data_IF_989875539432
#
_entry.id   IF_989875539432
#
_cell.length_a   1.000
_cell.length_b   1.000
_cell.length_c   1.000
_cell.angle_alpha   90.00
_cell.angle_beta   90.00
_cell.angle_gamma   90.00
#
_symmetry.space_group_name_H-M   'P 1'
#
loop_
_entity.id
_entity.type
_entity.pdbx_description
1 polymer ?
#
# COMPACT_ATOMS: atom_id res chain seq x y z
N UNK A 1 -21.37 -7.76 0.30
CA UNK A 1 -20.99 -6.40 0.99
C UNK A 1 -22.40 -5.75 1.66
N UNK A 2 -21.75 -4.15 2.71
CA UNK A 2 -23.02 -3.29 3.72
C UNK A 2 -21.89 -2.11 3.45
N UNK A 3 -23.01 -1.34 3.49
CA UNK A 3 -22.52 0.16 3.68
C UNK A 3 -23.88 1.03 4.26
N UNK A 4 -23.10 1.28 5.48
CA UNK A 4 -23.68 1.76 6.74
C UNK A 4 -23.41 3.66 6.77
N UNK A 5 -24.23 4.05 7.34
CA UNK A 5 -24.34 5.72 8.02
C UNK A 5 -24.87 5.60 9.03
N UNK A 6 -24.20 6.23 10.09
CA UNK A 6 -24.45 6.78 11.41
C UNK A 6 -24.33 8.19 11.43
N UNK A 7 -25.20 8.59 12.47
CA UNK A 7 -25.29 9.99 12.60
C UNK A 7 -24.04 10.71 13.73
N UNK A 8 -23.03 11.55 13.02
CA UNK A 8 -22.27 11.96 13.96
C UNK A 8 -21.30 11.08 15.23
N UNK A 9 -21.63 12.10 15.74
CA UNK A 9 -20.58 11.70 17.21
C UNK A 9 -21.92 10.68 18.34
N UNK A 10 -22.97 10.67 18.35
CA UNK A 10 -24.05 9.55 18.94
C UNK A 10 -24.37 8.12 18.27
N UNK A 11 -23.73 8.04 17.10
CA UNK A 11 -23.17 6.57 16.98
C UNK A 11 -25.16 6.54 16.08
N UNK A 12 -25.92 7.15 16.16
CA UNK A 12 -27.60 6.72 15.93
C UNK A 12 -27.30 6.26 14.23
N UNK A 13 -27.93 5.03 14.00
CA UNK A 13 -28.12 4.41 12.72
C UNK A 13 -29.20 4.96 12.32
N UNK A 14 -28.67 5.63 10.86
CA UNK A 14 -29.75 6.23 9.71
C UNK A 14 -29.83 4.86 8.65
N UNK A 15 -29.44 4.04 7.88
CA UNK A 15 -29.16 3.77 7.12
C UNK A 15 -28.35 2.61 6.51
N UNK A 16 -28.75 1.37 6.04
CA UNK A 16 -27.98 0.29 5.63
C UNK A 16 -28.67 0.07 4.26
N UNK A 17 -27.22 -0.08 3.27
CA UNK A 17 -27.38 -0.73 1.88
C UNK A 17 -26.55 -2.12 2.21
N UNK A 18 -26.95 -2.86 1.28
CA UNK A 18 -26.63 -4.14 0.55
C UNK A 18 -26.42 -4.23 -0.90
N UNK A 19 -25.31 -4.54 -0.89
CA UNK A 19 -24.83 -4.62 -2.36
C UNK A 19 -23.84 -5.90 -2.58
N UNK A 20 -24.21 -6.80 -3.73
CA UNK A 20 -23.66 -7.79 -3.92
C UNK A 20 -24.73 -9.20 -4.62
N UNK A 21 -24.05 -10.07 -5.46
CA UNK A 21 -24.18 -11.06 -6.14
C UNK A 21 -24.34 -12.77 -4.72
N UNK A 22 -24.28 -13.70 -5.78
CA UNK A 22 -24.17 -15.25 -4.81
C UNK A 22 -22.80 -15.14 -4.62
N UNK A 23 -21.97 -14.56 -4.65
CA UNK A 23 -20.90 -15.24 -4.62
C UNK A 23 -20.19 -14.07 -3.45
N UNK A 24 -18.85 -14.14 -2.90
CA UNK A 24 -18.54 -13.01 -1.93
C UNK A 24 -18.45 -11.49 -2.37
N UNK A 25 -18.48 -11.03 -1.54
CA UNK A 25 -18.24 -9.31 -1.77
C UNK A 25 -18.07 -8.53 -0.54
N UNK A 26 -16.67 -8.06 -0.66
CA UNK A 26 -15.95 -7.06 0.46
C UNK A 26 -15.70 -5.53 0.18
N UNK A 27 -16.18 -5.02 0.81
CA UNK A 27 -16.23 -3.12 1.04
C UNK A 27 -14.64 -2.88 1.58
N UNK A 28 -14.29 -2.55 1.16
CA UNK A 28 -12.54 -2.23 1.47
C UNK A 28 -12.18 -0.77 1.72
N UNK A 29 -12.49 0.05 0.59
CA UNK A 29 -12.57 1.31 1.37
C UNK A 29 -13.33 2.27 0.84
N UNK A 30 -13.25 3.65 1.26
CA UNK A 30 -14.44 4.50 1.02
C UNK A 30 -14.04 5.65 1.29
N UNK A 31 -14.45 6.83 0.72
CA UNK A 31 -14.21 8.43 0.28
C UNK A 31 -15.36 8.94 0.54
N UNK A 32 -15.48 9.60 1.17
CA UNK A 32 -16.80 10.90 1.33
C UNK A 32 -16.44 11.91 1.23
N UNK A 33 -17.36 12.83 0.39
CA UNK A 33 -17.42 14.38 0.31
C UNK A 33 -18.64 14.65 0.18
N UNK A 34 -18.98 15.58 -0.94
CA UNK A 34 -20.79 15.55 -1.64
C UNK A 34 -21.43 14.34 -2.05
N UNK A 35 -20.34 13.02 -2.20
CA UNK A 35 -21.28 12.01 -2.62
C UNK A 35 -20.17 10.60 -1.76
N UNK A 36 -20.10 9.59 -1.92
CA UNK A 36 -19.63 8.40 -1.30
C UNK A 36 -19.21 7.11 -2.30
N UNK A 37 -17.91 7.04 -2.48
CA UNK A 37 -17.20 6.49 -3.21
C UNK A 37 -16.82 4.90 -2.53
N UNK A 38 -17.07 4.04 -3.06
CA UNK A 38 -16.74 3.00 -2.51
C UNK A 38 -16.35 2.00 -3.55
N UNK A 39 -15.18 1.10 -2.81
CA UNK A 39 -14.25 0.17 -3.29
C UNK A 39 -14.33 -0.91 -2.79
N UNK A 40 -14.81 -2.32 -3.62
CA UNK A 40 -15.12 -3.38 -3.63
C UNK A 40 -14.22 -4.34 -4.32
N UNK A 41 -14.05 -5.35 -3.21
CA UNK A 41 -13.81 -6.63 -3.88
C UNK A 41 -15.24 -7.42 -4.23
N UNK A 42 -14.92 -7.80 -5.19
CA UNK A 42 -15.96 -8.79 -5.73
C UNK A 42 -15.99 -9.69 -6.43
N UNK A 43 -16.25 -11.03 -5.94
CA UNK A 43 -16.59 -12.02 -6.78
C UNK A 43 -17.51 -12.52 -7.73
N UNK A 44 -18.74 -11.51 -8.09
CA UNK A 44 -20.23 -11.42 -8.34
C UNK A 44 -19.48 -10.28 -9.70
N UNK A 45 -20.60 -10.44 -10.52
CA UNK A 45 -20.60 -9.44 -12.00
C UNK A 45 -21.57 -8.41 -10.92
N UNK A 46 -21.14 -7.23 -10.51
CA UNK A 46 -21.80 -6.35 -10.44
C UNK A 46 -22.07 -5.00 -11.49
N UNK A 47 -21.34 -5.07 -12.44
CA UNK A 47 -21.23 -4.39 -13.94
C UNK A 47 -20.92 -4.78 -15.18
N UNK A 48 -21.17 -5.43 -15.98
CA UNK A 48 -20.95 -5.31 -17.35
C UNK A 48 -20.62 -7.11 -17.27
N UNK A 49 -19.65 -7.52 -17.97
CA UNK A 49 -19.93 -9.08 -18.38
C UNK A 49 -18.43 -9.80 -18.54
N UNK A 50 -17.36 -8.65 -17.93
CA UNK A 50 -15.68 -8.94 -18.00
C UNK A 50 -15.34 -9.56 -17.03
N UNK A 51 -16.77 -10.11 -16.36
CA UNK A 51 -15.50 -11.00 -14.72
C UNK A 51 -16.19 -12.18 -15.01
N UNK A 52 -15.05 -13.13 -14.19
CA UNK A 52 -15.76 -14.76 -13.91
C UNK A 52 -16.14 -14.64 -12.49
N UNK A 53 -16.99 -15.45 -12.56
CA UNK A 53 -17.92 -16.11 -11.31
C UNK A 53 -16.91 -16.43 -10.27
N UNK A 54 -15.70 -16.52 -10.23
CA UNK A 54 -14.41 -17.53 -9.70
C UNK A 54 -13.21 -16.43 -9.10
N UNK A 55 -13.16 -15.68 -10.20
CA UNK A 55 -12.05 -14.58 -9.58
C UNK A 55 -12.12 -13.07 -8.72
N UNK A 56 -11.46 -12.63 -7.93
CA UNK A 56 -11.78 -11.82 -7.22
C UNK A 56 -11.34 -10.25 -8.47
N UNK A 57 -12.45 -9.63 -8.40
CA UNK A 57 -12.43 -8.32 -9.12
C UNK A 57 -12.39 -6.92 -8.40
N UNK A 58 -12.22 -6.08 -9.01
CA UNK A 58 -12.44 -4.53 -8.31
C UNK A 58 -13.48 -4.24 -8.63
N UNK A 59 -14.57 -3.35 -7.87
CA UNK A 59 -15.86 -2.24 -8.18
C UNK A 59 -15.11 -1.16 -7.54
N UNK A 60 -15.80 0.30 -8.50
CA UNK A 60 -15.56 1.34 -7.90
C UNK A 60 -17.04 1.83 -8.37
N UNK A 61 -17.78 2.01 -6.89
CA UNK A 61 -19.19 2.54 -6.90
C UNK A 61 -19.70 4.22 -5.98
N UNK A 62 -20.22 4.50 -6.36
CA UNK A 62 -20.54 6.20 -6.38
C UNK A 62 -22.32 5.83 -5.88
N UNK A 63 -22.33 6.47 -4.99
CA UNK A 63 -23.44 6.83 -3.79
C UNK A 63 -24.14 8.15 -3.67
N UNK A 64 -25.51 8.63 -3.69
CA UNK A 64 -25.33 10.19 -3.10
C UNK A 64 -25.49 9.79 -1.66
N UNK A 65 -25.80 10.70 -0.86
CA UNK A 65 -25.61 10.99 0.70
C UNK A 65 -26.58 10.12 1.23
N UNK A 66 -27.99 9.91 0.47
CA UNK A 66 -28.75 9.52 1.20
C UNK A 66 -28.76 7.90 0.72
N UNK A 67 -28.06 6.94 -0.05
CA UNK A 67 -27.49 5.70 -0.06
C UNK A 67 -27.79 5.11 -1.65
N UNK A 68 -28.55 6.21 -2.04
CA UNK A 68 -28.74 5.59 -3.65
C UNK A 68 -27.70 5.55 -4.49
N UNK A 69 -27.68 4.26 -4.98
CA UNK A 69 -26.57 4.17 -6.46
C UNK A 69 -26.41 5.13 -7.53
N UNK A 70 -25.46 5.64 -7.79
CA UNK A 70 -25.76 6.79 -9.21
C UNK A 70 -25.02 6.17 -9.90
N UNK A 71 -23.84 5.09 -10.45
CA UNK A 71 -23.03 4.81 -10.64
C UNK A 71 -22.19 3.46 -10.16
N UNK A 72 -21.33 2.85 -11.14
CA UNK A 72 -20.38 1.98 -10.78
C UNK A 72 -19.55 1.63 -11.57
N UNK A 73 -18.76 1.18 -11.94
CA UNK A 73 -17.69 0.07 -12.63
C UNK A 73 -16.68 -1.05 -11.98
N UNK A 74 -17.17 -2.20 -12.73
CA UNK A 74 -16.01 -3.32 -12.19
C UNK A 74 -14.58 -3.54 -12.99
N UNK A 75 -13.70 -3.76 -12.39
CA UNK A 75 -12.66 -3.97 -13.45
C UNK A 75 -11.73 -5.38 -12.76
N UNK A 76 -11.51 -6.36 -13.73
CA UNK A 76 -11.29 -7.83 -13.62
C UNK A 76 -11.00 -8.49 -14.46
N UNK A 77 -11.05 -10.03 -14.41
CA UNK A 77 -10.68 -10.48 -16.12
C UNK A 77 -10.05 -12.38 -15.62
N UNK A 78 -9.08 -12.35 -15.99
CA UNK A 78 -8.43 -13.32 -16.13
C UNK A 78 -7.35 -13.00 -15.16
N UNK A 79 -7.14 -12.31 -13.91
CA UNK A 79 -6.51 -12.14 -12.89
C UNK A 79 -7.10 -11.84 -11.98
N UNK A 80 -6.99 -12.20 -10.73
CA UNK A 80 -7.95 -11.87 -9.42
C UNK A 80 -7.15 -9.95 -8.76
N UNK A 81 -8.12 -9.35 -8.67
CA UNK A 81 -7.94 -7.74 -8.11
C UNK A 81 -8.28 -7.54 -7.04
N UNK A 82 -7.44 -7.34 -5.78
CA UNK A 82 -8.09 -7.18 -4.70
C UNK A 82 -7.68 -5.28 -4.20
N UNK A 83 -8.71 -4.61 -3.95
CA UNK A 83 -8.71 -3.36 -3.37
C UNK A 83 -8.29 -2.96 -2.38
N UNK A 84 -7.65 -1.91 -1.60
CA UNK A 84 -6.80 -2.17 -0.46
C UNK A 84 -7.01 -0.30 -0.16
N UNK A 85 -7.07 0.70 -0.80
CA UNK A 85 -7.01 2.37 -0.37
C UNK A 85 -7.39 3.23 -1.50
N UNK A 86 -8.56 3.85 -1.67
CA UNK A 86 -9.41 4.60 -2.76
C UNK A 86 -8.73 6.48 -2.18
N UNK A 87 -8.80 7.23 -3.07
CA UNK A 87 -8.20 8.59 -3.01
C UNK A 87 -8.66 9.56 -4.25
N UNK A 88 -9.28 10.90 -4.31
CA UNK A 88 -9.53 11.40 -5.26
C UNK A 88 -7.94 11.92 -6.11
N UNK A 89 -8.33 11.92 -7.49
CA UNK A 89 -6.85 12.29 -8.20
C UNK A 89 -7.50 13.48 -8.25
N UNK A 90 -5.95 14.24 -8.25
CA UNK A 90 -6.19 15.93 -8.85
C UNK A 90 -6.69 16.35 -9.76
N UNK A 91 -6.45 15.58 -10.65
CA UNK A 91 -6.96 15.71 -11.76
C UNK A 91 -8.22 15.08 -12.58
N UNK A 92 -9.05 14.67 -11.61
CA UNK A 92 -9.97 14.23 -11.61
C UNK A 92 -10.20 12.70 -11.51
N UNK A 93 -11.21 12.01 -11.54
CA UNK A 93 -11.47 10.83 -11.36
C UNK A 93 -10.71 10.17 -9.90
N UNK A 94 -10.40 8.97 -10.09
CA UNK A 94 -10.05 7.87 -8.64
C UNK A 94 -8.64 7.37 -8.84
N UNK A 95 -7.74 7.16 -8.27
CA UNK A 95 -6.84 6.06 -7.67
C UNK A 95 -6.68 5.24 -6.67
N UNK A 96 -6.96 4.03 -7.49
CA UNK A 96 -7.21 3.05 -5.88
C UNK A 96 -5.90 2.15 -5.95
N UNK A 97 -5.63 1.47 -4.61
CA UNK A 97 -4.25 0.66 -4.32
C UNK A 97 -4.87 -0.64 -4.21
N UNK A 98 -4.19 -1.39 -5.53
CA UNK A 98 -4.45 -3.07 -5.02
C UNK A 98 -3.37 -3.90 -5.20
N UNK A 99 -3.67 -4.96 -5.19
CA UNK A 99 -2.59 -6.31 -5.48
C UNK A 99 -3.78 -7.05 -6.59
N UNK A 100 -2.47 -6.96 -7.65
CA UNK A 100 -3.14 -8.09 -8.92
C UNK A 100 -1.92 -9.45 -8.77
N UNK A 101 -3.07 -10.62 -8.61
CA UNK A 101 -2.70 -11.38 -8.21
C UNK A 101 -3.10 -12.54 -9.75
N UNK A 102 -2.18 -12.60 -10.51
CA UNK A 102 -2.26 -13.51 -12.16
C UNK A 102 -2.52 -14.96 -11.81
N UNK A 103 -3.51 -15.25 -12.46
CA UNK A 103 -4.05 -16.64 -12.08
C UNK A 103 -3.34 -17.93 -12.59
N UNK A 104 -1.95 -17.72 -13.53
CA UNK A 104 -1.02 -18.84 -13.12
C UNK A 104 -0.01 -18.43 -12.12
N UNK A 105 -0.30 -19.56 -11.79
CA UNK A 105 1.07 -20.06 -10.23
C UNK A 105 1.99 -19.62 -10.41
N UNK A 106 3.02 -19.67 -11.68
CA UNK A 106 4.33 -19.00 -12.02
C UNK A 106 4.81 -18.04 -12.16
N UNK A 107 3.32 -16.89 -11.97
CA UNK A 107 3.23 -15.37 -12.29
C UNK A 107 3.43 -14.50 -10.49
N UNK A 108 4.25 -13.81 -10.29
CA UNK A 108 4.15 -13.37 -8.94
C UNK A 108 3.51 -12.40 -8.58
N UNK A 109 2.91 -12.17 -7.45
CA UNK A 109 1.80 -11.00 -7.36
C UNK A 109 2.69 -9.48 -7.27
N UNK A 110 1.77 -8.93 -7.53
CA UNK A 110 2.14 -7.54 -8.04
C UNK A 110 1.36 -6.40 -7.42
N UNK A 111 1.76 -5.20 -6.83
CA UNK A 111 0.80 -4.26 -6.34
C UNK A 111 0.79 -3.54 -7.75
N UNK A 112 -0.37 -2.81 -7.52
CA UNK A 112 -1.08 -2.46 -8.57
C UNK A 112 -1.58 -0.88 -8.69
N UNK A 113 -1.99 -0.30 -9.06
CA UNK A 113 -2.87 1.05 -9.15
C UNK A 113 -3.50 1.26 -10.04
N UNK A 114 -5.01 1.18 -9.98
CA UNK A 114 -6.06 1.47 -10.70
C UNK A 114 -6.62 2.98 -10.86
N UNK A 115 -6.45 3.23 -12.27
CA UNK A 115 -7.37 4.99 -12.41
C UNK A 115 -8.48 4.96 -13.01
N UNK A 116 -9.75 5.31 -12.44
CA UNK A 116 -10.76 5.51 -13.06
C UNK A 116 -11.02 7.07 -12.87
N UNK A 117 -11.63 7.07 -14.22
CA UNK A 117 -12.23 8.99 -14.66
C UNK A 117 -13.58 8.80 -14.06
N UNK A 118 -14.01 10.70 -13.77
CA UNK A 118 -14.81 10.86 -12.86
C UNK A 118 -16.12 10.10 -13.26
N UNK A 119 -16.32 9.64 -14.64
CA UNK A 119 -17.23 8.70 -14.65
C UNK A 119 -17.16 7.19 -13.72
N UNK A 120 -16.13 7.08 -13.12
CA UNK A 120 -15.98 5.60 -12.98
C UNK A 120 -15.54 4.96 -14.42
N UNK A 121 -15.03 4.85 -14.84
CA UNK A 121 -14.63 4.06 -16.46
C UNK A 121 -13.12 3.73 -16.05
N UNK A 122 -12.64 2.85 -16.30
CA UNK A 122 -11.05 2.28 -16.21
C UNK A 122 -10.59 2.89 -17.01
N UNK A 123 -9.22 3.45 -16.93
CA UNK A 123 -8.23 4.60 -17.12
C UNK A 123 -6.84 3.21 -17.88
N UNK A 124 -6.80 3.00 -16.97
CA UNK A 124 -5.64 2.21 -16.71
C UNK A 124 -5.21 1.03 -15.42
N UNK A 125 -4.42 0.23 -15.16
CA UNK A 125 -3.79 -0.37 -14.43
C UNK A 125 -2.40 -0.26 -14.41
N UNK A 126 -1.50 0.28 -13.63
CA UNK A 126 -0.38 0.21 -13.25
C UNK A 126 0.21 -1.30 -12.83
N UNK A 127 1.38 -1.47 -12.61
CA UNK A 127 1.48 -3.07 -11.91
C UNK A 127 3.28 -2.86 -11.60
N UNK A 128 3.34 -2.89 -10.55
CA UNK A 128 4.70 -3.64 -10.58
C UNK A 128 5.04 -4.50 -9.39
N UNK A 129 6.40 -5.06 -9.14
CA UNK A 129 6.34 -6.17 -8.57
C UNK A 129 7.52 -6.89 -9.18
N UNK A 130 8.24 -7.84 -7.83
CA UNK A 130 9.81 -8.34 -8.64
C UNK A 130 9.17 -9.73 -9.23
N UNK A 131 10.19 -10.66 -9.64
CA UNK A 131 9.59 -11.57 -10.21
C UNK A 131 9.76 -13.05 -10.01
N UNK A 132 9.82 -13.00 -8.53
CA UNK A 132 10.00 -14.23 -7.66
C UNK A 132 9.54 -14.77 -6.44
N UNK A 133 8.22 -13.15 -6.25
CA UNK A 133 7.58 -12.84 -4.82
C UNK A 133 5.93 -12.26 -4.72
N UNK A 134 5.80 -11.65 -4.36
CA UNK A 134 4.89 -11.04 -3.54
C UNK A 134 5.25 -9.44 -3.28
N UNK A 135 4.28 -8.61 -3.90
CA UNK A 135 4.86 -7.23 -3.63
C UNK A 135 2.85 -6.78 -3.53
N UNK A 136 2.48 -6.03 -2.19
CA UNK A 136 1.51 -5.77 -2.32
C UNK A 136 1.30 -3.57 -1.63
N UNK A 137 0.53 -3.51 -2.95
CA UNK A 137 -0.10 -1.51 -2.48
C UNK A 137 -1.23 -1.81 -1.07
N UNK A 138 -0.93 -1.38 -0.41
CA UNK A 138 -1.61 -1.06 0.92
C UNK A 138 -2.80 0.39 0.74
N UNK A 139 -1.39 1.61 0.55
CA UNK A 139 -1.97 2.87 0.43
C UNK A 139 -1.18 3.84 -1.30
N UNK A 140 -2.56 4.26 -1.19
CA UNK A 140 -2.12 5.46 -2.47
C UNK A 140 -2.08 6.43 -1.94
N UNK A 141 -1.32 7.72 -2.20
CA UNK A 141 -1.43 8.78 -1.86
C UNK A 141 -1.20 9.90 -2.52
N UNK A 142 -2.26 10.25 -3.76
CA UNK A 142 -2.10 11.47 -4.80
C UNK A 142 -0.81 13.02 -4.51
N UNK A 143 -0.35 13.15 -5.33
CA UNK A 143 0.24 14.90 -5.20
C UNK A 143 -0.53 15.81 -6.29
N UNK A 144 -0.19 17.14 -5.74
CA UNK A 144 -1.09 17.92 -6.30
C UNK A 144 -0.10 18.31 -8.26
N UNK A 145 0.98 17.73 -8.06
CA UNK A 145 1.87 18.24 -8.95
C UNK A 145 1.48 16.85 -10.27
N UNK A 146 0.35 15.90 -10.03
CA UNK A 146 -0.35 15.00 -10.66
C UNK A 146 0.82 13.85 -10.29
N UNK A 147 1.85 13.50 -9.93
CA UNK A 147 2.39 12.47 -9.39
C UNK A 147 1.67 11.65 -8.47
N UNK A 148 2.10 10.36 -7.78
CA UNK A 148 1.32 9.41 -7.18
C UNK A 148 2.27 8.83 -6.29
N UNK A 149 2.41 8.88 -5.39
CA UNK A 149 3.16 8.42 -4.16
C UNK A 149 2.00 6.72 -3.84
N UNK A 150 2.86 6.01 -3.94
CA UNK A 150 2.28 4.53 -3.12
C UNK A 150 3.16 3.67 -2.52
N UNK A 151 2.70 3.50 -1.40
CA UNK A 151 3.39 2.69 -0.38
C UNK A 151 2.85 1.09 -0.07
N UNK A 152 3.65 0.04 0.26
CA UNK A 152 3.46 -1.20 -0.05
C UNK A 152 4.41 -2.12 0.61
N UNK A 153 4.18 -3.51 0.79
CA UNK A 153 5.14 -4.39 1.17
C UNK A 153 5.80 -5.52 0.00
N UNK A 154 6.77 -5.59 0.10
CA UNK A 154 7.28 -6.96 -0.78
C UNK A 154 8.15 -7.79 -0.12
N UNK A 155 8.01 -8.88 -0.62
CA UNK A 155 9.05 -9.75 -0.29
C UNK A 155 10.10 -10.54 -1.16
N UNK A 156 10.84 -9.69 -1.68
CA UNK A 156 11.59 -9.91 -3.08
C UNK A 156 12.04 -8.57 -3.64
N UNK A 157 13.06 -8.78 -4.03
CA UNK A 157 14.32 -7.73 -4.57
C UNK A 157 13.23 -7.02 -5.38
N UNK A 158 13.36 -5.45 -5.63
CA UNK A 158 12.39 -4.63 -6.47
C UNK A 158 13.67 -4.70 -7.62
N UNK A 159 13.31 -4.50 -9.01
CA UNK A 159 14.23 -4.76 -10.12
C UNK A 159 15.65 -3.79 -9.60
N UNK A 160 16.47 -4.35 -10.50
CA UNK A 160 18.03 -3.77 -10.56
C UNK A 160 17.57 -2.47 -11.03
N UNK A 161 18.23 -1.19 -9.87
CA UNK A 161 17.86 0.32 -9.76
C UNK A 161 17.11 0.80 -8.39
N UNK A 162 16.91 -0.13 -7.74
CA UNK A 162 16.05 0.59 -6.59
C UNK A 162 17.45 0.51 -5.62
N UNK A 163 17.74 1.67 -5.52
CA UNK A 163 19.08 1.41 -4.25
C UNK A 163 18.45 0.87 -2.77
N UNK A 164 18.50 0.13 -2.52
CA UNK A 164 18.83 -0.53 -0.97
C UNK A 164 18.62 -2.42 -1.12
N UNK A 165 19.66 -2.79 -0.29
CA UNK A 165 19.64 -4.13 0.12
C UNK A 165 18.09 -4.09 0.47
N UNK A 166 17.69 -5.16 -0.24
CA UNK A 166 16.20 -5.82 0.26
C UNK A 166 16.96 -6.99 0.89
N UNK A 167 17.03 -7.32 2.02
CA UNK A 167 17.52 -8.58 2.13
C UNK A 167 16.38 -10.27 2.01
N UNK A 168 15.63 -9.89 1.23
CA UNK A 168 14.19 -11.16 0.47
C UNK A 168 12.94 -11.55 2.12
N UNK A 169 13.30 -10.83 3.12
CA UNK A 169 12.22 -10.68 4.07
C UNK A 169 11.95 -9.20 4.40
N UNK A 170 10.36 -9.31 3.79
CA UNK A 170 9.56 -8.15 4.14
C UNK A 170 9.74 -6.64 4.50
N UNK A 171 10.12 -6.66 3.10
CA UNK A 171 10.46 -4.84 3.44
C UNK A 171 9.15 -3.86 2.41
N UNK A 172 9.32 -2.80 3.51
CA UNK A 172 8.73 -1.67 2.80
C UNK A 172 9.04 -0.78 1.72
N UNK A 173 7.72 -0.25 0.69
CA UNK A 173 8.75 0.57 -0.54
C UNK A 173 7.80 1.53 -0.28
N UNK A 174 8.33 2.81 -0.93
CA UNK A 174 7.89 3.73 -1.56
C UNK A 174 8.30 4.17 -2.70
N UNK A 175 7.25 4.44 -3.79
CA UNK A 175 7.46 4.43 -4.98
C UNK A 175 6.62 5.21 -5.59
N UNK A 176 7.31 6.89 -6.44
CA UNK A 176 6.79 7.57 -7.16
C UNK A 176 6.36 7.23 -8.71
N UNK A 177 5.10 7.25 -8.89
CA UNK A 177 4.77 7.58 -10.48
C UNK A 177 4.70 8.93 -10.57
N UNK A 178 4.33 9.18 -11.89
CA UNK A 178 4.34 10.22 -12.81
C UNK A 178 3.73 9.64 -14.02
N UNK A 179 2.33 10.22 -14.19
CA UNK A 179 1.38 10.13 -14.98
C UNK A 179 1.84 10.33 -16.37
N UNK A 180 1.86 9.40 -17.44
CA UNK A 180 2.34 9.53 -19.01
C UNK A 180 3.63 8.80 -19.16
N UNK A 181 4.48 8.46 -18.13
CA UNK A 181 5.95 7.97 -17.93
C UNK A 181 6.00 6.51 -17.46
N UNK A 182 5.54 5.55 -18.68
CA UNK A 182 5.84 4.20 -18.21
C UNK A 182 6.97 3.43 -17.56
N UNK A 183 7.88 4.25 -16.75
CA UNK A 183 8.99 4.22 -15.90
C UNK A 183 8.72 4.78 -14.62
N UNK A 184 8.71 3.49 -13.48
CA UNK A 184 8.82 4.34 -12.18
C UNK A 184 10.31 4.43 -11.66
N UNK A 185 10.38 5.41 -10.71
CA UNK A 185 11.05 5.41 -9.81
C UNK A 185 10.98 4.97 -8.69
N UNK A 186 11.70 3.89 -8.08
CA UNK A 186 11.35 3.33 -7.31
C UNK A 186 12.25 2.93 -6.02
N UNK A 187 11.74 3.85 -4.82
CA UNK A 187 13.10 4.16 -3.75
C UNK A 187 12.80 2.90 -2.49
N UNK A 188 13.65 2.42 -2.07
CA UNK A 188 13.36 1.06 -1.52
C UNK A 188 13.62 2.15 0.35
N UNK A 189 12.96 2.31 1.18
CA UNK A 189 13.79 2.59 2.50
C UNK A 189 13.63 1.33 3.32
N UNK A 190 15.35 1.30 3.08
CA UNK A 190 15.38 -0.03 4.39
C UNK A 190 15.67 0.72 5.66
N UNK A 191 14.15 0.21 6.73
CA UNK A 191 14.92 0.58 8.06
C UNK A 191 16.27 -0.40 8.67
N UNK A 192 16.89 0.13 8.89
CA UNK A 192 18.11 -0.63 9.43
C UNK A 192 17.37 -1.93 10.05
N UNK A 193 17.66 -3.21 10.08
CA UNK A 193 17.09 -4.09 11.31
C UNK A 193 17.84 -3.87 12.57
N UNK A 194 16.48 -3.58 13.46
CA UNK A 194 17.58 -2.95 14.91
C UNK A 194 18.00 -4.29 15.55
N UNK A 195 19.46 -4.03 15.29
CA UNK A 195 20.40 -5.89 15.93
C UNK A 195 19.97 -6.66 16.78
N UNK A 196 19.15 -7.76 16.36
CA UNK A 196 18.85 -8.90 16.83
C UNK A 196 19.40 -9.62 17.26
N UNK A 197 20.74 -9.33 17.85
CA UNK A 197 21.55 -10.22 18.92
C UNK A 197 20.74 -10.98 19.47
N UNK A 198 20.61 -11.94 18.91
CA UNK A 198 20.33 -13.31 19.68
C UNK A 198 21.54 -13.70 20.81
N UNK A 199 21.29 -13.34 21.57
CA UNK A 199 22.69 -13.91 22.68
C UNK A 199 21.61 -15.34 23.14
N UNK A 200 22.29 -16.02 22.40
CA UNK A 200 22.42 -17.55 22.40
C UNK A 200 23.30 -17.25 24.13
N UNK A 201 22.36 -17.52 24.77
CA UNK A 201 23.32 -17.95 26.34
C UNK A 201 22.91 -19.21 26.27
N UNK A 202 24.06 -20.15 26.41
CA UNK A 202 24.87 -20.91 26.00
C UNK A 202 24.51 -21.38 27.66
N UNK A 203 23.68 -22.56 27.99
CA UNK A 203 22.88 -22.87 29.56
C UNK A 203 23.71 -23.88 29.49
N UNK A 204 24.86 -24.18 30.24
CA UNK A 204 25.59 -25.14 30.56
C UNK A 204 26.15 -25.21 31.74
N UNK A 205 25.49 -25.92 32.79
CA UNK A 205 25.21 -26.37 33.88
C UNK A 205 26.87 -26.77 34.31
N UNK A 206 27.68 -26.36 34.98
CA UNK A 206 28.11 -26.66 36.38
C UNK A 206 29.60 -25.49 36.90
N UNK A 207 29.45 -25.55 38.36
CA UNK A 207 30.43 -25.30 39.08
C UNK A 207 31.05 -23.33 39.40
N UNK A 208 30.79 -23.05 40.41
CA UNK A 208 31.13 -22.05 40.96
C UNK A 208 33.21 -22.03 41.44
N UNK A 209 33.95 -21.50 40.52
CA UNK A 209 35.31 -21.03 41.03
C UNK A 209 35.89 -19.44 40.99
N UNK A 210 36.28 -19.05 41.48
CA UNK A 210 36.40 -17.53 41.65
C UNK A 210 37.73 -17.44 41.18
N UNK A 211 37.86 -16.24 40.44
CA UNK A 211 39.69 -15.36 40.35
C UNK A 211 39.22 -14.03 39.16
N UNK A 212 38.69 -12.75 39.69
CA UNK A 212 39.67 -11.71 39.56
C UNK A 212 40.56 -11.12 38.09
N UNK A 213 39.72 -10.62 37.91
CA UNK A 213 40.83 -9.65 36.41
C UNK A 213 39.98 -8.99 35.53
N UNK A 214 39.98 -7.70 36.07
CA UNK A 214 39.86 -6.35 35.58
C UNK A 214 40.63 -6.16 34.00
N UNK A 215 39.45 -5.91 33.21
CA UNK A 215 40.13 -5.68 32.15
C UNK A 215 38.70 -3.91 31.29
N UNK A 216 39.58 -2.92 31.40
CA UNK A 216 38.99 -1.95 30.59
C UNK A 216 38.44 -1.78 29.11
N UNK A 217 37.71 -1.07 28.85
CA UNK A 217 36.83 -1.43 27.29
C UNK A 217 37.76 -0.10 26.60
N UNK A 218 38.25 -1.16 25.42
CA UNK A 218 38.79 -0.57 24.48
C UNK A 218 38.23 0.34 23.24
N UNK A 219 38.37 1.77 23.54
CA UNK A 219 37.84 2.77 22.42
C UNK A 219 38.29 2.17 20.82
N UNK A 220 37.18 1.70 20.24
CA UNK A 220 37.01 1.40 18.78
C UNK A 220 36.51 2.78 18.18
N UNK A 221 37.93 3.48 17.54
CA UNK A 221 37.55 4.57 16.37
C UNK A 221 36.62 4.16 14.90
N UNK A 222 35.77 4.18 14.38
CA UNK A 222 35.98 3.88 13.43
C UNK A 222 35.56 5.10 12.29
N UNK A 223 36.76 4.65 11.28
CA UNK A 223 36.92 5.77 9.98
C UNK A 223 36.24 5.26 8.92
N UNK A 224 35.23 5.87 8.62
CA UNK A 224 34.39 6.22 7.30
C UNK A 224 35.57 6.37 6.04
N UNK A 225 35.23 5.63 5.13
CA UNK A 225 35.73 6.38 3.83
C UNK A 225 35.67 7.58 3.18
N UNK A 226 35.76 8.24 2.73
CA UNK A 226 35.21 9.50 1.77
C UNK A 226 35.16 9.17 0.80
N UNK A 227 33.86 9.42 -0.14
CA UNK A 227 33.66 9.59 -1.35
C UNK A 227 32.47 9.41 -1.89
N UNK A 228 31.65 9.51 -1.65
CA UNK A 228 29.69 10.16 -2.09
C UNK A 228 29.32 11.21 -2.43
N UNK A 229 29.69 11.77 -3.55
CA UNK A 229 29.44 13.30 -4.52
C UNK A 229 27.59 13.21 -4.24
N UNK A 230 26.88 13.74 -2.97
CA UNK A 230 25.77 14.08 -2.83
C UNK A 230 25.86 15.66 -3.55
N UNK A 231 24.39 15.38 -4.44
CA UNK A 231 23.63 16.06 -5.38
C UNK A 231 22.37 16.34 -4.19
N UNK A 232 22.82 17.71 -4.71
CA UNK A 232 22.49 18.75 -3.14
C UNK A 232 20.74 19.54 -3.13
N UNK A 233 20.20 18.59 -2.47
CA UNK A 233 19.03 19.44 -2.45
C UNK A 233 17.82 18.39 -1.64
N UNK A 234 18.50 17.46 -0.80
CA UNK A 234 17.54 17.27 0.66
C UNK A 234 18.35 17.20 1.96
N UNK A 235 17.89 18.61 2.38
CA UNK A 235 18.22 18.86 3.92
C UNK A 235 17.70 17.97 4.59
N UNK A 236 18.24 16.75 5.24
CA UNK A 236 17.75 16.10 6.15
C UNK A 236 17.89 17.23 7.76
N UNK A 237 16.64 17.96 7.78
CA UNK A 237 16.48 17.91 9.57
C UNK A 237 16.07 17.13 10.31
N UNK A 238 17.15 16.84 11.38
CA UNK A 238 17.62 15.10 12.25
C UNK A 238 16.40 15.67 13.06
N UNK A 239 16.16 14.69 13.35
CA UNK A 239 15.36 14.07 14.74
C UNK A 239 13.70 15.18 14.82
N UNK A 240 12.82 14.73 14.20
CA UNK A 240 11.53 14.91 14.78
C UNK A 240 10.30 14.17 14.13
N UNK A 241 9.56 13.76 15.03
CA UNK A 241 8.34 12.73 14.86
C UNK A 241 7.47 13.85 14.18
N UNK A 242 6.69 13.70 12.87
CA UNK A 242 5.66 14.79 12.27
C UNK A 242 4.36 14.31 12.12
N UNK A 243 4.11 14.35 13.11
CA UNK A 243 2.83 15.08 13.63
C UNK A 243 2.13 15.58 12.68
N UNK A 244 1.56 15.29 11.66
CA UNK A 244 0.49 16.36 10.81
C UNK A 244 -0.76 16.34 11.57
N UNK A 245 -1.08 17.46 12.39
CA UNK A 245 -2.53 18.23 12.64
C UNK A 245 -3.04 19.29 11.73
N UNK A 246 -3.82 18.63 11.05
CA UNK A 246 -4.80 19.19 9.95
C UNK A 246 -6.15 19.92 10.02
N UNK A 247 -5.42 21.60 11.16
CA UNK A 247 -6.43 22.76 11.29
C UNK A 247 -7.67 22.35 9.90
N UNK A 248 -8.77 21.85 10.30
CA UNK A 248 -10.02 22.65 9.39
C UNK A 248 -10.46 23.90 9.92
N UNK A 249 -10.06 24.87 8.94
CA UNK A 249 -11.12 26.04 8.62
C UNK A 249 -12.39 25.95 8.63
N UNK A 250 -12.97 26.53 8.93
CA UNK A 250 -14.82 26.42 9.08
C UNK A 250 -15.48 26.91 7.92
#
# INVERSE_FOLDING_TARGET
MFLMKFRGNDGTWLWTITKGGTASDRGRALWVSSQIFLLVDTKSTLYGSEVSNSTWDVALIKYNLDGNEISGAQVGGANEIYGYDLKPAYAGGWFAAARLNPTSESVPTHFAVLKFDESLAHEYTFSAGCTDGTSLGWVVEPHWNGSLMAAGYTNCALAPGSDGPTDGNDDMFLTKFVPGTPTSSTTTVTTAAGDSSTSSGDRTTASPDNTDGSQAPGNATSTLPDGISTDSSISACAGGLVLFLLASQV
#
